data_IF_969589845591
#
_entry.id   IF_969589845591
#
_cell.length_a   1.000
_cell.length_b   1.000
_cell.length_c   1.000
_cell.angle_alpha   90.00
_cell.angle_beta   90.00
_cell.angle_gamma   90.00
#
_symmetry.space_group_name_H-M   'P 1'
#
loop_
_entity.id
_entity.type
_entity.pdbx_description
1 polymer ?
#
# COMPACT_ATOMS: atom_id res chain seq x y z
N UNK A 1 32.96 41.94 -10.33
CA UNK A 1 32.45 42.95 -11.54
C UNK A 1 33.95 42.44 -12.82
N UNK A 2 34.75 42.19 -12.20
CA UNK A 2 35.68 41.72 -13.56
C UNK A 2 35.51 40.61 -14.07
N UNK A 3 34.51 39.39 -13.65
CA UNK A 3 34.43 38.23 -14.26
C UNK A 3 33.23 38.00 -15.45
N UNK A 4 32.30 39.18 -14.82
CA UNK A 4 31.43 39.80 -15.94
C UNK A 4 31.62 39.81 -16.99
N UNK A 5 32.42 41.10 -16.94
CA UNK A 5 32.80 42.09 -18.33
C UNK A 5 33.86 41.14 -19.12
N UNK A 6 34.74 40.68 -18.50
CA UNK A 6 35.79 39.63 -19.63
C UNK A 6 34.35 38.47 -19.87
N UNK A 7 33.69 37.79 -19.29
CA UNK A 7 32.62 36.69 -20.38
C UNK A 7 31.92 37.59 -21.42
N UNK A 8 31.41 39.21 -21.32
CA UNK A 8 30.63 39.62 -21.99
C UNK A 8 31.63 39.98 -23.62
N UNK A 9 32.97 40.37 -22.95
CA UNK A 9 33.67 40.35 -24.30
C UNK A 9 34.01 39.58 -24.85
N UNK A 10 34.03 38.11 -24.48
CA UNK A 10 34.92 36.76 -24.80
C UNK A 10 33.15 36.60 -25.66
N UNK A 11 32.43 36.35 -25.29
CA UNK A 11 30.89 36.01 -25.93
C UNK A 11 30.42 37.26 -27.06
N UNK A 12 31.25 38.18 -27.20
CA UNK A 12 31.37 39.52 -28.16
C UNK A 12 31.89 39.21 -29.26
N UNK A 13 33.49 38.59 -28.96
CA UNK A 13 34.38 38.59 -29.65
C UNK A 13 33.96 36.87 -30.04
N UNK A 14 33.09 35.98 -29.74
CA UNK A 14 32.82 34.81 -30.33
C UNK A 14 31.56 34.96 -31.26
N UNK A 15 30.29 35.67 -31.04
CA UNK A 15 29.47 35.63 -31.81
C UNK A 15 30.09 36.36 -32.82
N UNK A 16 30.76 37.65 -33.44
CA UNK A 16 31.62 38.44 -34.38
C UNK A 16 32.02 37.45 -35.48
N UNK A 17 33.10 36.43 -34.26
CA UNK A 17 33.77 35.24 -35.63
C UNK A 17 32.65 34.34 -36.24
N UNK A 18 31.63 34.36 -35.80
CA UNK A 18 30.25 33.26 -36.73
C UNK A 18 28.90 34.16 -37.59
N UNK A 19 28.80 33.02 -38.63
CA UNK A 19 27.64 33.53 -39.32
C UNK A 19 26.71 33.92 -38.74
N UNK A 20 25.85 34.76 -39.26
CA UNK A 20 24.79 35.44 -38.78
C UNK A 20 23.98 34.47 -38.71
N UNK A 21 23.61 32.90 -39.03
CA UNK A 21 22.48 31.69 -38.92
C UNK A 21 22.80 30.95 -37.18
N UNK A 22 24.17 30.87 -37.21
CA UNK A 22 24.94 30.82 -35.37
C UNK A 22 24.32 31.90 -34.65
N UNK A 23 24.72 33.03 -34.95
CA UNK A 23 24.24 34.53 -34.10
C UNK A 23 22.78 34.38 -33.71
N UNK A 24 21.84 34.34 -34.41
CA UNK A 24 20.21 33.91 -34.46
C UNK A 24 19.63 33.16 -33.95
N UNK A 25 20.81 31.71 -33.95
CA UNK A 25 20.81 30.59 -32.70
C UNK A 25 20.85 31.08 -31.52
N UNK A 26 22.27 30.69 -31.38
CA UNK A 26 22.70 31.64 -29.77
C UNK A 26 22.21 32.18 -28.95
N UNK A 27 21.57 33.68 -30.12
CA UNK A 27 20.50 34.37 -29.23
C UNK A 27 19.21 34.13 -28.94
N UNK A 28 18.78 32.73 -30.29
CA UNK A 28 17.19 32.17 -29.51
C UNK A 28 17.68 31.28 -28.09
N UNK A 29 18.78 30.22 -28.20
CA UNK A 29 19.05 29.69 -27.36
C UNK A 29 19.13 30.66 -25.85
N UNK A 30 20.00 31.23 -25.82
CA UNK A 30 20.53 32.49 -24.41
C UNK A 30 19.05 33.35 -23.83
N UNK A 31 18.43 33.14 -24.93
CA UNK A 31 16.75 33.96 -24.73
C UNK A 31 15.53 33.02 -24.34
N UNK A 32 15.67 31.85 -24.50
CA UNK A 32 14.84 30.78 -23.86
C UNK A 32 15.13 30.47 -22.95
N UNK A 33 16.27 30.75 -22.50
CA UNK A 33 17.33 29.58 -21.57
C UNK A 33 16.90 31.09 -20.35
N UNK A 34 16.72 32.54 -20.65
CA UNK A 34 16.79 33.69 -19.99
C UNK A 34 15.23 33.42 -18.96
N UNK A 35 13.52 33.34 -20.61
CA UNK A 35 12.93 33.23 -20.31
C UNK A 35 12.29 32.21 -19.35
N UNK A 36 12.74 30.76 -19.48
CA UNK A 36 12.45 30.06 -18.61
C UNK A 36 13.23 29.88 -17.40
N UNK A 37 14.29 30.67 -16.75
CA UNK A 37 14.98 31.19 -15.68
C UNK A 37 14.00 31.88 -15.20
N UNK A 38 13.88 32.84 -15.64
CA UNK A 38 12.93 33.59 -15.05
C UNK A 38 11.28 33.06 -14.61
N UNK A 39 10.57 32.55 -15.40
CA UNK A 39 9.89 31.86 -15.40
C UNK A 39 10.19 31.01 -13.86
N UNK A 40 11.04 30.31 -13.67
CA UNK A 40 11.23 29.25 -13.08
C UNK A 40 11.25 29.91 -11.48
N UNK A 41 11.86 31.20 -11.80
CA UNK A 41 12.49 32.11 -10.32
C UNK A 41 11.11 32.71 -9.91
N UNK A 42 10.21 33.14 -10.94
CA UNK A 42 9.07 33.94 -10.27
C UNK A 42 8.02 33.05 -9.55
N UNK A 43 7.81 31.64 -10.77
CA UNK A 43 7.08 30.48 -9.76
C UNK A 43 7.58 29.86 -8.01
N UNK A 44 9.12 29.86 -8.54
CA UNK A 44 9.29 29.33 -6.81
C UNK A 44 9.50 30.96 -6.01
N UNK A 45 9.50 31.79 -6.47
CA UNK A 45 9.03 32.95 -5.41
C UNK A 45 7.81 33.30 -5.18
N UNK A 46 6.41 33.25 -6.08
CA UNK A 46 5.31 32.97 -6.03
C UNK A 46 4.85 32.61 -4.77
N UNK A 47 5.15 30.98 -5.02
CA UNK A 47 5.38 30.00 -4.02
C UNK A 47 5.76 30.41 -2.81
N UNK A 48 6.87 30.61 -2.61
CA UNK A 48 7.35 31.14 -1.15
C UNK A 48 6.67 32.15 -0.82
N UNK A 49 6.23 33.39 -1.65
CA UNK A 49 5.08 34.55 -1.11
C UNK A 49 3.72 33.87 -0.56
N UNK A 50 3.00 32.97 -1.04
CA UNK A 50 1.76 32.44 -0.79
C UNK A 50 2.26 31.62 0.27
N UNK A 51 3.40 30.68 0.61
CA UNK A 51 2.93 30.44 1.73
C UNK A 51 3.64 31.36 3.27
N UNK A 52 4.56 32.30 3.13
CA UNK A 52 4.61 33.71 3.47
C UNK A 52 3.08 34.09 4.13
N UNK A 53 2.55 34.42 3.33
CA UNK A 53 1.35 35.24 3.36
C UNK A 53 0.35 33.99 4.36
N UNK A 54 0.24 32.66 3.83
CA UNK A 54 -1.05 32.43 4.41
C UNK A 54 0.29 31.50 6.03
N UNK A 55 1.08 31.71 6.35
CA UNK A 55 1.91 31.65 7.35
C UNK A 55 1.59 32.66 8.38
N UNK A 56 1.64 34.18 7.71
CA UNK A 56 1.19 34.93 8.29
C UNK A 56 -0.16 35.66 9.10
N UNK A 57 -0.96 34.76 8.03
CA UNK A 57 -2.85 35.08 8.13
C UNK A 57 -3.36 33.91 9.45
N UNK A 58 -1.98 32.84 9.37
CA UNK A 58 -2.27 31.93 10.88
C UNK A 58 -1.92 32.15 11.86
N UNK A 59 -0.88 33.12 11.83
CA UNK A 59 -0.12 33.76 13.24
C UNK A 59 -1.33 34.80 13.39
N UNK A 60 -1.79 35.61 13.00
CA UNK A 60 -3.25 36.41 13.29
C UNK A 60 -4.26 35.82 14.06
N UNK A 61 -4.23 34.36 13.28
CA UNK A 61 -5.51 33.72 14.16
C UNK A 61 -4.77 32.87 15.88
N UNK A 62 -3.85 32.93 16.03
CA UNK A 62 -3.36 32.26 17.10
C UNK A 62 -4.51 32.32 18.34
N UNK A 63 -5.17 31.15 18.45
CA UNK A 63 -5.39 30.40 19.89
C UNK A 63 -4.61 30.53 20.98
N UNK A 64 -4.99 31.52 22.04
CA UNK A 64 -4.55 31.81 23.36
C UNK A 64 -3.71 30.14 23.35
N UNK A 65 -2.16 30.03 24.02
CA UNK A 65 -2.04 28.95 24.88
C UNK A 65 -1.29 29.57 26.38
N UNK A 66 -2.46 28.98 27.42
CA UNK A 66 -1.65 29.34 28.52
C UNK A 66 -1.88 27.21 28.85
N UNK A 67 -0.48 26.43 29.15
CA UNK A 67 -1.06 26.46 30.53
C UNK A 67 0.29 26.56 31.50
N UNK A 68 1.06 26.79 32.07
CA UNK A 68 2.30 26.58 33.09
C UNK A 68 1.59 25.84 34.42
N UNK A 69 2.79 24.19 34.45
CA UNK A 69 1.96 23.92 35.71
C UNK A 69 3.08 23.17 36.31
N UNK A 70 3.66 23.21 37.65
CA UNK A 70 3.80 22.24 39.04
C UNK A 70 4.19 21.52 38.85
N UNK A 71 4.56 20.65 40.35
CA UNK A 71 5.32 19.30 40.45
C UNK A 71 4.94 18.28 39.83
N UNK A 72 3.96 17.99 39.55
CA UNK A 72 3.71 16.66 38.55
C UNK A 72 3.40 16.91 37.35
N UNK A 73 4.14 17.81 36.97
CA UNK A 73 3.85 18.36 35.26
C UNK A 73 3.24 19.55 34.72
N UNK A 74 3.02 20.57 34.20
CA UNK A 74 4.25 20.25 33.03
C UNK A 74 4.36 21.97 32.73
N UNK A 75 5.79 22.60 32.58
CA UNK A 75 6.23 22.37 31.23
C UNK A 75 8.32 22.23 31.36
N UNK A 76 8.77 22.03 30.34
CA UNK A 76 9.94 22.02 29.88
C UNK A 76 10.05 22.76 28.52
N UNK A 77 10.84 23.62 28.41
CA UNK A 77 11.16 23.97 26.97
C UNK A 77 12.30 22.80 26.17
N UNK A 78 11.79 23.60 24.65
CA UNK A 78 12.15 22.16 23.73
C UNK A 78 14.01 22.25 23.83
N UNK A 79 14.42 21.39 24.78
CA UNK A 79 15.41 20.36 25.36
C UNK A 79 15.62 19.36 24.48
N UNK A 80 15.87 19.40 23.33
CA UNK A 80 16.51 17.89 22.51
C UNK A 80 17.26 17.28 23.25
N UNK A 81 16.67 16.36 24.48
CA UNK A 81 17.62 15.56 25.15
C UNK A 81 18.37 14.61 24.27
N UNK A 82 19.55 14.81 23.59
CA UNK A 82 20.42 13.67 22.82
C UNK A 82 21.18 13.02 23.90
N UNK A 83 19.89 11.45 23.16
CA UNK A 83 20.69 10.17 24.23
C UNK A 83 19.53 10.11 25.38
N UNK A 84 18.37 9.97 25.26
CA UNK A 84 17.42 9.23 25.94
C UNK A 84 17.05 7.62 25.57
N UNK A 85 17.48 7.29 24.65
CA UNK A 85 16.91 6.26 23.95
C UNK A 85 18.10 4.77 23.84
N UNK A 86 18.09 4.06 25.45
CA UNK A 86 18.78 3.17 25.60
C UNK A 86 17.66 2.25 24.71
N UNK A 87 18.53 0.53 24.74
CA UNK A 87 17.97 -0.09 24.26
C UNK A 87 16.41 -0.85 25.30
N UNK A 88 16.91 -0.57 26.59
CA UNK A 88 15.55 -0.55 27.48
C UNK A 88 14.38 -0.02 27.09
N UNK A 89 14.51 1.62 26.78
CA UNK A 89 13.51 2.08 26.57
C UNK A 89 13.09 2.06 25.73
N UNK A 90 13.48 1.44 24.33
CA UNK A 90 12.91 0.68 23.10
C UNK A 90 12.20 -0.73 22.96
N UNK A 91 12.62 -0.98 23.66
CA UNK A 91 11.95 -2.87 24.34
C UNK A 91 10.42 -1.76 24.55
N UNK A 92 10.81 -1.25 25.74
CA UNK A 92 9.48 -0.57 26.75
C UNK A 92 8.39 -0.13 25.75
N UNK A 93 8.99 0.80 24.97
CA UNK A 93 8.17 1.51 23.48
C UNK A 93 7.67 0.31 22.50
N UNK A 94 8.38 -0.45 21.93
CA UNK A 94 7.73 -1.97 21.39
C UNK A 94 7.26 -2.86 22.05
N UNK A 95 7.12 -3.05 23.45
CA UNK A 95 6.83 -4.47 24.14
C UNK A 95 5.24 -4.87 23.67
N UNK A 96 4.47 -4.48 23.25
CA UNK A 96 2.95 -4.73 22.89
C UNK A 96 3.51 -5.48 21.50
N UNK A 97 4.04 -4.41 20.62
CA UNK A 97 4.05 -5.28 19.50
C UNK A 97 4.93 -6.43 19.70
N UNK A 98 6.09 -6.81 20.58
CA UNK A 98 6.65 -7.95 20.57
C UNK A 98 5.91 -8.87 21.54
N UNK A 99 5.22 -8.65 22.16
CA UNK A 99 4.34 -9.73 22.87
C UNK A 99 3.11 -10.44 21.73
N UNK A 100 2.89 -9.53 20.77
CA UNK A 100 1.87 -9.91 19.73
C UNK A 100 2.79 -10.66 18.41
N UNK A 101 4.31 -9.84 18.06
CA UNK A 101 4.70 -10.94 16.94
C UNK A 101 5.60 -12.11 17.75
N UNK A 102 5.75 -11.95 18.92
CA UNK A 102 6.99 -12.93 19.49
C UNK A 102 8.49 -12.11 19.01
N UNK A 103 9.41 -12.53 20.00
CA UNK A 103 10.98 -12.04 20.05
C UNK A 103 11.23 -12.27 18.44
N UNK A 104 10.84 -13.62 17.80
CA UNK A 104 11.75 -13.38 16.48
C UNK A 104 11.08 -12.59 15.27
N UNK A 105 9.80 -12.70 15.34
CA UNK A 105 9.40 -12.04 14.56
C UNK A 105 9.70 -9.89 14.54
N UNK A 106 9.59 -10.25 16.10
CA UNK A 106 9.56 -8.35 16.15
C UNK A 106 10.61 -8.40 16.16
N UNK A 107 12.00 -9.14 16.05
CA UNK A 107 13.28 -8.54 15.78
C UNK A 107 13.70 -8.34 14.28
N UNK A 108 12.69 -9.48 13.53
CA UNK A 108 13.00 -9.23 12.13
C UNK A 108 12.64 -7.55 11.71
N UNK A 109 11.15 -7.50 12.14
CA UNK A 109 10.72 -5.98 12.13
C UNK A 109 11.98 -4.85 12.31
N UNK A 110 12.17 -4.88 13.52
CA UNK A 110 13.34 -4.13 14.16
C UNK A 110 14.59 -4.12 13.02
N UNK A 111 15.07 -5.20 12.50
CA UNK A 111 16.19 -5.15 11.36
C UNK A 111 16.17 -4.77 10.05
N UNK A 112 14.25 -4.61 9.89
CA UNK A 112 14.22 -4.25 8.00
C UNK A 112 14.25 -2.54 7.71
N UNK A 113 14.43 -2.90 6.62
CA UNK A 113 14.42 -1.76 5.56
C UNK A 113 13.38 -1.37 4.76
N UNK A 114 12.66 -0.20 5.01
CA UNK A 114 11.43 -0.05 3.96
C UNK A 114 11.32 1.35 3.04
N UNK A 115 10.93 1.29 1.88
CA UNK A 115 10.78 2.49 0.98
C UNK A 115 9.41 2.87 1.04
N UNK A 116 8.84 4.12 1.32
CA UNK A 116 7.55 4.47 0.84
C UNK A 116 7.77 5.60 -0.34
N UNK A 117 7.39 5.53 -1.31
CA UNK A 117 7.22 6.28 -2.56
C UNK A 117 5.57 6.64 -2.54
N UNK A 118 5.50 8.04 -2.16
CA UNK A 118 4.86 8.98 -2.19
C UNK A 118 4.44 8.98 -0.57
N UNK A 119 3.98 10.25 -0.13
CA UNK A 119 4.08 10.74 1.17
C UNK A 119 2.34 11.58 1.45
N UNK A 120 1.59 11.06 0.49
CA UNK A 120 -0.13 11.50 0.52
C UNK A 120 -0.43 11.04 1.93
N UNK A 121 -1.90 11.05 2.16
CA UNK A 121 -2.38 10.11 2.98
C UNK A 121 -2.43 8.58 3.20
N UNK A 122 -2.01 8.13 2.02
CA UNK A 122 -1.69 6.67 2.39
C UNK A 122 -0.26 6.45 2.83
N UNK A 123 0.64 6.87 2.10
CA UNK A 123 1.99 6.70 2.53
C UNK A 123 2.69 7.21 3.92
N UNK A 124 1.98 8.64 4.09
CA UNK A 124 2.52 9.08 5.28
C UNK A 124 1.93 7.96 6.86
N UNK A 125 0.72 7.52 6.57
CA UNK A 125 0.13 6.68 7.65
C UNK A 125 1.25 5.08 7.30
N UNK A 126 0.82 4.53 6.35
CA UNK A 126 1.70 3.37 6.50
C UNK A 126 3.44 3.47 6.77
N UNK A 127 3.67 4.52 6.64
CA UNK A 127 5.33 4.82 7.19
C UNK A 127 5.49 5.76 8.86
N UNK A 128 4.29 6.40 9.06
CA UNK A 128 4.06 6.36 10.47
C UNK A 128 3.84 4.72 11.00
N UNK A 129 2.77 3.88 11.20
CA UNK A 129 3.11 2.58 11.46
C UNK A 129 3.65 2.03 11.49
N UNK A 130 5.16 2.22 10.57
CA UNK A 130 6.07 1.26 10.59
C UNK A 130 7.29 1.47 11.34
N UNK A 131 7.36 2.85 11.05
CA UNK A 131 7.85 3.64 11.94
C UNK A 131 7.61 3.34 13.80
N UNK A 132 6.36 3.31 14.06
CA UNK A 132 5.65 2.73 15.48
C UNK A 132 6.04 0.97 15.63
N UNK A 133 6.14 0.50 14.32
CA UNK A 133 6.38 -0.67 14.87
C UNK A 133 7.92 -0.80 14.93
N UNK A 134 8.81 -0.05 14.83
CA UNK A 134 10.48 -0.14 15.38
C UNK A 134 11.05 -0.52 14.18
N UNK A 135 11.02 -0.32 12.93
CA UNK A 135 11.67 -0.52 11.48
C UNK A 135 13.02 0.17 11.37
N UNK A 136 13.89 -0.27 11.25
CA UNK A 136 15.27 -0.09 11.31
C UNK A 136 14.97 1.37 10.81
N UNK A 137 14.95 1.08 9.25
CA UNK A 137 15.20 2.23 8.48
C UNK A 137 14.01 2.48 7.63
N UNK A 138 13.34 3.78 7.42
CA UNK A 138 12.46 4.40 6.65
C UNK A 138 13.24 4.95 5.11
N UNK A 139 13.22 5.10 4.40
CA UNK A 139 13.14 5.98 3.36
C UNK A 139 11.61 6.33 2.95
N UNK A 140 11.79 7.73 2.93
CA UNK A 140 10.12 8.20 2.04
C UNK A 140 10.74 9.36 1.10
N UNK A 141 9.84 8.93 -0.25
CA UNK A 141 10.05 9.45 -1.62
C UNK A 141 9.26 10.57 -2.06
N UNK A 142 9.42 11.73 -2.05
CA UNK A 142 8.00 12.29 -2.24
C UNK A 142 8.61 13.95 -2.95
N UNK A 143 8.02 14.41 -4.55
CA UNK A 143 8.51 15.77 -4.76
C UNK A 143 7.75 16.35 -4.22
N UNK A 144 6.48 16.58 -3.71
CA UNK A 144 5.97 17.59 -3.28
C UNK A 144 5.85 18.44 -1.78
N UNK A 145 4.85 19.12 -1.20
CA UNK A 145 4.87 19.84 -0.64
C UNK A 145 3.57 19.66 0.33
N UNK A 146 3.57 19.59 1.22
CA UNK A 146 2.66 20.40 2.29
C UNK A 146 1.83 21.19 1.98
N UNK A 147 0.63 20.78 1.99
CA UNK A 147 -0.72 22.26 1.73
C UNK A 147 -1.88 21.95 2.73
N UNK A 148 -2.09 23.13 2.55
CA UNK A 148 -3.54 23.40 3.23
C UNK A 148 -4.67 22.36 3.30
N UNK A 149 -4.77 21.96 1.99
CA UNK A 149 -5.70 20.72 1.37
C UNK A 149 -5.24 19.31 1.30
N UNK A 150 -4.02 19.23 2.21
CA UNK A 150 -3.09 18.00 2.43
C UNK A 150 -3.21 17.14 4.13
N UNK A 151 -3.24 18.31 5.29
CA UNK A 151 -4.12 18.08 6.71
C UNK A 151 -5.01 17.61 7.08
N UNK A 152 -6.04 17.68 6.01
CA UNK A 152 -7.36 16.57 6.25
C UNK A 152 -6.62 15.25 6.10
N UNK A 153 -5.76 14.66 6.04
CA UNK A 153 -5.51 13.34 5.78
C UNK A 153 -4.21 12.77 5.65
N UNK A 154 -2.89 13.89 5.80
CA UNK A 154 -1.39 13.60 6.12
C UNK A 154 -1.33 13.47 7.56
N UNK A 155 -0.80 12.04 7.80
CA UNK A 155 -0.59 11.90 9.11
C UNK A 155 0.35 12.15 10.01
N UNK A 156 1.24 12.80 9.74
CA UNK A 156 1.99 14.45 11.01
C UNK A 156 1.94 15.71 10.81
N UNK A 157 1.43 16.20 9.46
CA UNK A 157 1.47 17.21 8.82
C UNK A 157 0.81 18.35 9.69
N UNK A 158 1.17 19.52 10.13
CA UNK A 158 0.75 20.66 11.13
C UNK A 158 0.40 21.73 10.47
N UNK A 159 0.06 23.11 10.49
CA UNK A 159 -0.38 24.30 10.15
C UNK A 159 1.41 25.05 9.76
N UNK A 160 2.07 24.63 10.83
CA UNK A 160 3.40 25.14 10.62
C UNK A 160 4.36 24.53 9.55
N UNK A 161 3.83 23.39 8.68
CA UNK A 161 4.81 22.71 8.01
C UNK A 161 4.10 22.62 6.56
N UNK A 162 3.15 23.88 6.53
CA UNK A 162 2.47 24.05 5.13
C UNK A 162 3.33 24.95 4.34
N UNK A 163 3.86 24.10 3.26
CA UNK A 163 5.03 24.63 2.42
C UNK A 163 6.44 24.27 2.40
N UNK A 164 6.48 23.17 3.11
CA UNK A 164 8.05 22.79 3.70
C UNK A 164 7.63 20.99 2.76
N UNK A 165 8.42 20.58 2.15
CA UNK A 165 8.82 19.14 1.37
C UNK A 165 7.94 18.59 2.79
N UNK A 166 6.72 17.35 2.13
CA UNK A 166 6.31 16.17 2.86
C UNK A 166 7.21 15.43 3.10
N UNK A 167 8.11 14.88 2.44
CA UNK A 167 9.34 13.98 3.52
C UNK A 167 10.06 14.51 4.31
N UNK A 168 10.23 16.18 4.30
CA UNK A 168 10.85 16.63 5.25
C UNK A 168 10.13 16.96 6.78
N UNK A 169 8.76 17.21 6.02
CA UNK A 169 7.91 16.54 7.39
C UNK A 169 7.94 15.87 8.22
N UNK A 170 7.88 15.04 7.34
CA UNK A 170 7.55 13.34 7.84
C UNK A 170 9.59 13.25 8.25
N UNK A 171 10.27 13.39 8.27
CA UNK A 171 11.42 13.10 8.71
C UNK A 171 11.59 13.67 10.42
N UNK A 172 11.08 14.82 10.60
CA UNK A 172 10.73 16.01 11.37
C UNK A 172 10.12 15.59 12.64
N UNK A 173 8.90 15.00 12.04
CA UNK A 173 8.07 14.80 12.94
C UNK A 173 8.40 12.91 13.74
N UNK A 174 8.97 12.23 12.74
CA UNK A 174 9.41 10.60 13.00
C UNK A 174 10.09 10.66 14.15
N UNK A 175 11.77 12.13 13.92
CA UNK A 175 12.87 11.70 15.09
C UNK A 175 12.20 12.09 16.55
N UNK A 176 10.81 13.22 16.18
CA UNK A 176 10.43 13.36 17.76
C UNK A 176 9.43 11.54 18.03
N UNK A 177 8.68 11.11 17.24
CA UNK A 177 8.52 9.66 18.13
C UNK A 177 9.27 8.88 17.95
N UNK A 178 10.45 8.23 17.32
CA UNK A 178 11.03 7.05 17.22
C UNK A 178 12.47 7.55 16.69
N UNK A 179 13.26 7.97 17.36
CA UNK A 179 14.45 8.83 16.98
C UNK A 179 15.43 7.92 17.13
N UNK A 180 15.32 6.41 17.41
CA UNK A 180 15.97 5.09 17.07
C UNK A 180 15.75 4.74 15.67
N UNK A 181 14.72 4.64 14.73
CA UNK A 181 14.73 4.91 13.55
C UNK A 181 15.13 5.55 12.84
N UNK A 182 16.13 5.46 11.74
CA UNK A 182 16.90 5.84 10.45
C UNK A 182 15.62 6.24 9.33
N UNK A 183 15.70 7.73 9.56
CA UNK A 183 14.64 8.18 8.59
C UNK A 183 15.45 8.57 7.45
N UNK A 184 15.33 8.37 6.15
CA UNK A 184 16.04 8.72 4.85
C UNK A 184 14.69 9.75 4.22
N UNK A 185 14.64 11.08 3.82
CA UNK A 185 13.68 12.01 3.33
C UNK A 185 14.40 12.39 1.70
N UNK A 186 13.60 11.52 1.02
CA UNK A 186 14.39 11.98 -0.43
C UNK A 186 13.32 12.57 -1.59
N UNK A 187 13.70 14.28 -1.82
CA UNK A 187 12.81 15.36 -2.16
C UNK A 187 13.23 14.66 -4.02
N UNK A 188 12.12 13.60 -4.60
CA UNK A 188 12.91 13.32 -5.74
C UNK A 188 11.33 13.07 -6.46
N UNK A 189 11.32 12.80 -7.77
CA UNK A 189 10.52 12.30 -8.71
C UNK A 189 10.66 10.72 -9.32
N UNK A 190 10.07 9.61 -9.10
CA UNK A 190 10.70 8.52 -9.55
C UNK A 190 10.71 8.21 -11.32
N UNK A 191 11.59 8.05 -11.92
CA UNK A 191 11.79 8.19 -13.81
C UNK A 191 12.52 7.21 -13.63
N UNK A 192 12.74 6.46 -15.06
CA UNK A 192 13.31 5.49 -15.32
C UNK A 192 15.02 5.28 -15.19
N UNK A 193 15.50 6.69 -14.78
CA UNK A 193 17.06 7.33 -15.03
C UNK A 193 17.57 7.12 -13.53
N UNK A 194 16.60 7.62 -12.42
CA UNK A 194 16.79 7.40 -10.75
C UNK A 194 16.29 6.16 -9.98
N UNK A 195 15.28 5.01 -10.67
CA UNK A 195 14.87 3.87 -9.79
C UNK A 195 15.69 3.25 -9.41
N UNK A 196 16.48 2.61 -9.94
CA UNK A 196 17.67 2.27 -9.40
C UNK A 196 18.49 2.50 -7.83
N UNK A 197 18.71 3.86 -8.14
CA UNK A 197 19.01 5.07 -6.96
C UNK A 197 18.24 4.79 -5.95
N UNK A 198 17.19 5.47 -6.36
CA UNK A 198 16.21 5.90 -5.66
C UNK A 198 15.43 4.17 -4.74
N UNK A 199 15.60 3.41 -5.02
CA UNK A 199 14.82 1.70 -4.78
C UNK A 199 16.34 0.86 -4.41
N UNK A 200 17.32 1.69 -4.26
CA UNK A 200 18.86 1.00 -4.37
C UNK A 200 18.63 0.52 -2.29
N UNK A 201 19.63 -0.07 -1.97
CA UNK A 201 20.15 -0.53 -0.40
C UNK A 201 19.43 -1.98 -0.30
N UNK A 202 18.50 -2.65 -1.30
CA UNK A 202 17.70 -4.31 -1.28
C UNK A 202 16.56 -3.89 0.01
N UNK A 203 15.83 -2.84 -0.06
CA UNK A 203 15.08 -3.13 0.95
C UNK A 203 13.85 -4.32 1.17
N UNK A 204 13.51 -4.45 2.18
CA UNK A 204 12.78 -5.75 2.46
C UNK A 204 11.30 -5.37 2.12
N UNK A 205 11.03 -3.96 1.91
CA UNK A 205 9.39 -3.56 1.08
C UNK A 205 9.68 -2.55 0.36
N UNK A 206 9.10 -2.72 -0.84
CA UNK A 206 8.85 -1.50 -1.36
C UNK A 206 6.89 -0.90 -1.06
N UNK A 207 6.79 0.52 -0.80
CA UNK A 207 5.21 0.56 -1.09
C UNK A 207 4.85 1.73 -1.80
N UNK A 208 4.25 1.49 -2.53
CA UNK A 208 4.05 2.39 -3.30
C UNK A 208 2.26 3.05 -3.56
N UNK A 209 2.30 3.72 -2.66
CA UNK A 209 1.38 5.26 -2.66
C UNK A 209 1.46 7.09 -3.48
N UNK A 210 1.89 6.09 -5.11
CA UNK A 210 1.99 6.96 -5.97
C UNK A 210 0.40 7.42 -6.46
N UNK A 211 0.04 8.58 -6.78
CA UNK A 211 -1.21 9.05 -7.74
C UNK A 211 -1.27 9.01 -9.05
N UNK A 212 -0.07 8.97 -9.78
CA UNK A 212 -0.05 9.20 -11.34
C UNK A 212 -0.08 7.94 -11.58
N UNK A 213 -0.69 7.49 -12.43
CA UNK A 213 -0.97 5.82 -13.17
C UNK A 213 0.44 5.13 -14.01
N UNK A 214 0.97 6.08 -14.75
CA UNK A 214 1.74 5.73 -15.47
C UNK A 214 2.96 5.53 -14.37
N UNK A 215 3.62 6.29 -13.32
CA UNK A 215 4.99 5.91 -12.62
C UNK A 215 4.45 5.09 -11.55
N UNK A 216 3.10 4.71 -11.16
CA UNK A 216 2.98 3.84 -10.05
C UNK A 216 3.02 2.14 -11.34
N UNK A 217 2.69 2.26 -12.64
CA UNK A 217 3.45 0.91 -13.58
C UNK A 217 4.16 0.70 -13.31
N UNK A 218 5.31 1.95 -13.38
CA UNK A 218 6.71 2.14 -13.97
C UNK A 218 7.58 1.25 -12.56
N UNK A 219 7.09 1.61 -11.12
CA UNK A 219 7.35 1.26 -10.48
C UNK A 219 6.72 -0.12 -9.94
N UNK A 220 5.75 -0.47 -10.16
CA UNK A 220 5.68 -1.87 -9.76
C UNK A 220 6.31 -2.87 -11.15
N UNK A 221 6.39 -2.80 -11.96
CA UNK A 221 7.04 -3.15 -13.23
C UNK A 221 8.58 -3.62 -12.54
N UNK A 222 9.48 -2.35 -12.25
CA UNK A 222 10.48 -2.60 -11.93
C UNK A 222 10.83 -3.72 -10.70
N UNK A 223 9.62 -3.05 -9.54
CA UNK A 223 9.97 -3.56 -8.44
C UNK A 223 9.28 -5.63 -8.85
N UNK A 224 8.44 -5.70 -9.94
CA UNK A 224 8.69 -7.34 -10.29
C UNK A 224 9.59 -7.69 -10.93
N UNK A 225 10.12 -7.55 -11.65
CA UNK A 225 11.37 -7.48 -12.52
C UNK A 225 12.85 -7.72 -11.62
N UNK A 226 12.91 -6.57 -10.85
CA UNK A 226 14.24 -7.06 -9.56
C UNK A 226 13.74 -8.01 -8.71
N UNK A 227 12.67 -8.77 -8.54
CA UNK A 227 12.25 -9.74 -7.32
C UNK A 227 12.07 -8.85 -5.98
N UNK A 228 11.82 -7.69 -6.02
CA UNK A 228 11.75 -6.58 -4.74
C UNK A 228 10.19 -6.48 -4.55
N UNK A 229 9.79 -6.92 -3.25
CA UNK A 229 8.33 -7.37 -2.50
C UNK A 229 8.13 -5.86 -2.48
N UNK A 230 6.62 -5.59 -3.31
CA UNK A 230 6.20 -4.40 -3.30
C UNK A 230 4.56 -4.34 -3.09
N UNK A 231 4.04 -3.49 -2.28
CA UNK A 231 2.50 -3.38 -2.29
C UNK A 231 2.16 -2.09 -2.69
N UNK A 232 0.99 -2.03 -4.04
CA UNK A 232 0.71 -0.92 -4.14
C UNK A 232 -0.79 -0.49 -3.22
N UNK A 233 -0.52 0.84 -2.88
CA UNK A 233 -1.80 1.18 -3.03
C UNK A 233 -2.74 1.85 -4.17
N UNK A 234 -4.09 1.36 -4.15
CA UNK A 234 -5.23 0.94 -5.62
C UNK A 234 -6.08 3.03 -5.05
N UNK A 235 -7.16 2.89 -5.40
CA UNK A 235 -8.34 4.30 -5.55
C UNK A 235 -8.52 4.26 -4.02
N UNK A 236 -8.03 5.35 -3.02
CA UNK A 236 -8.59 5.68 -1.60
C UNK A 236 -9.66 6.23 -1.94
N UNK A 237 -9.82 7.20 -3.08
CA UNK A 237 -10.50 8.90 -3.33
C UNK A 237 -12.14 8.52 -3.63
N UNK A 238 -12.98 9.14 -3.25
CA UNK A 238 -14.24 9.00 -3.20
C UNK A 238 -15.06 8.01 -2.60
N UNK A 239 -14.29 7.18 -1.58
CA UNK A 239 -14.77 5.98 -0.88
C UNK A 239 -14.89 6.31 0.69
N UNK A 240 -15.46 5.61 1.11
CA UNK A 240 -16.75 6.46 2.83
C UNK A 240 -16.54 4.60 3.87
N UNK A 241 -16.52 3.60 3.38
CA UNK A 241 -16.87 2.43 3.69
C UNK A 241 -15.14 1.50 4.12
N UNK A 242 -15.04 1.76 5.54
CA UNK A 242 -13.80 0.74 5.65
C UNK A 242 -13.95 -0.64 6.00
N UNK A 243 -14.40 -1.19 5.70
CA UNK A 243 -15.14 -2.43 5.99
C UNK A 243 -15.04 -3.16 4.49
N UNK A 244 -14.79 -2.11 3.46
CA UNK A 244 -14.32 -3.28 2.02
C UNK A 244 -13.28 -2.91 1.68
N UNK A 245 -12.08 -2.25 2.67
CA UNK A 245 -10.60 -2.46 2.35
C UNK A 245 -10.20 -3.86 2.28
N UNK A 246 -9.79 -3.93 1.45
CA UNK A 246 -9.49 -6.05 1.46
C UNK A 246 -7.75 -5.39 0.90
N UNK A 247 -6.50 -6.33 1.14
CA UNK A 247 -5.47 -6.56 0.90
C UNK A 247 -5.55 -8.16 0.16
N UNK A 248 -5.56 -8.23 -1.61
CA UNK A 248 -5.09 -9.24 -2.21
C UNK A 248 -4.06 -8.98 -3.49
N UNK A 249 -3.41 -10.11 -4.07
CA UNK A 249 -3.41 -9.91 -5.39
C UNK A 249 -3.57 -9.27 -6.22
N UNK A 250 -2.95 -8.60 -7.19
CA UNK A 250 -3.57 -7.51 -8.30
C UNK A 250 -4.73 -8.26 -9.47
N UNK A 251 -4.20 -9.39 -9.51
CA UNK A 251 -4.97 -10.50 -10.17
C UNK A 251 -6.17 -11.13 -9.95
N UNK A 252 -6.70 -10.75 -8.65
CA UNK A 252 -7.50 -10.88 -7.78
C UNK A 252 -8.83 -9.95 -7.35
N UNK A 253 -8.17 -8.59 -7.85
CA UNK A 253 -8.88 -7.63 -7.58
C UNK A 253 -10.21 -7.39 -8.19
N UNK A 254 -11.26 -7.06 -7.13
CA UNK A 254 -12.49 -6.58 -8.40
C UNK A 254 -13.53 -5.43 -7.53
N UNK A 255 -14.10 -4.56 -8.79
CA UNK A 255 -15.11 -3.11 -8.14
C UNK A 255 -13.59 -2.22 -8.23
N UNK A 256 -12.94 -2.33 -8.10
CA UNK A 256 -12.08 -1.22 -7.92
C UNK A 256 -11.74 -0.47 -9.39
N UNK A 257 -11.70 0.57 -9.54
CA UNK A 257 -11.58 1.01 -11.30
C UNK A 257 -9.78 1.45 -11.29
N UNK A 258 -9.54 1.59 -10.63
CA UNK A 258 -8.15 2.24 -10.54
C UNK A 258 -6.80 0.87 -10.61
N UNK A 259 -7.64 -0.29 -9.49
CA UNK A 259 -6.92 -1.47 -9.75
C UNK A 259 -7.88 -2.45 -10.90
N UNK A 260 -8.63 -2.45 -11.61
CA UNK A 260 -8.95 -2.51 -12.83
C UNK A 260 -7.99 -1.90 -13.82
N UNK A 261 -7.53 -0.98 -13.79
CA UNK A 261 -6.80 -0.12 -14.96
C UNK A 261 -5.46 -0.57 -14.90
N UNK A 262 -4.77 -0.66 -13.79
CA UNK A 262 -3.63 -0.83 -13.34
C UNK A 262 -3.40 -2.44 -13.98
N UNK A 263 -4.66 -3.40 -13.64
CA UNK A 263 -4.38 -4.70 -14.01
C UNK A 263 -4.13 -4.90 -15.27
N UNK A 264 -4.62 -3.74 -16.11
CA UNK A 264 -4.98 -3.99 -17.41
C UNK A 264 -3.39 -3.73 -18.09
N UNK A 265 -2.96 -2.57 -17.51
CA UNK A 265 -1.60 -2.48 -18.10
C UNK A 265 -0.86 -2.99 -17.82
N UNK A 266 -0.70 -3.68 -16.69
CA UNK A 266 0.50 -4.88 -16.03
C UNK A 266 0.13 -6.04 -17.13
N UNK A 267 -1.52 -6.43 -17.42
CA UNK A 267 -1.12 -7.53 -18.21
C UNK A 267 -0.82 -7.14 -19.66
N UNK A 268 -0.67 -6.16 -20.29
CA UNK A 268 -0.25 -5.93 -21.85
C UNK A 268 1.50 -5.94 -21.46
N UNK A 269 2.39 -6.05 -20.22
CA UNK A 269 3.51 -6.12 -19.83
C UNK A 269 3.77 -7.34 -19.27
N UNK A 270 3.31 -8.24 -20.00
CA UNK A 270 3.27 -9.54 -19.03
C UNK A 270 3.00 -10.06 -17.75
N UNK A 271 2.45 -9.20 -16.47
CA UNK A 271 2.77 -9.05 -15.13
C UNK A 271 1.17 -9.86 -15.28
N UNK A 272 0.98 -11.26 -14.93
CA UNK A 272 -0.35 -11.42 -14.81
C UNK A 272 -1.05 -11.45 -13.28
N UNK A 273 0.16 -12.16 -12.41
CA UNK A 273 0.03 -11.78 -11.07
C UNK A 273 1.36 -11.87 -10.03
N UNK A 274 1.50 -11.82 -8.90
CA UNK A 274 2.31 -11.42 -8.08
C UNK A 274 3.17 -10.13 -7.20
N UNK A 275 1.64 -9.37 -7.35
CA UNK A 275 2.16 -8.12 -7.02
C UNK A 275 0.60 -7.69 -6.30
N UNK A 276 1.41 -7.79 -4.85
CA UNK A 276 0.30 -6.98 -3.21
C UNK A 276 -0.80 -6.03 -3.48
N UNK A 277 -1.67 -5.44 -3.23
CA UNK A 277 -2.35 -4.38 -3.85
C UNK A 277 -3.35 -4.29 -2.12
N UNK A 278 -3.41 -2.71 -1.69
CA UNK A 278 -4.37 -2.78 -1.31
C UNK A 278 -5.36 -1.76 -1.45
N UNK A 279 -6.73 -2.14 -1.81
CA UNK A 279 -7.88 -1.57 -3.03
C UNK A 279 -9.02 -1.93 -1.66
N UNK A 280 -10.37 -1.43 -2.42
CA UNK A 280 -11.66 -1.34 -1.91
C UNK A 280 -12.57 -1.72 -2.47
N UNK A 281 -13.57 -2.59 -2.24
CA UNK A 281 -14.65 -3.46 -3.12
C UNK A 281 -15.87 -2.29 -2.92
N UNK A 282 -16.24 -1.36 -2.55
CA UNK A 282 -16.96 -0.34 -2.28
C UNK A 282 -17.58 0.44 -3.68
N UNK A 283 -18.71 0.61 -4.20
CA UNK A 283 -19.24 0.93 -5.43
C UNK A 283 -19.51 2.36 -5.17
N UNK A 284 -18.63 3.78 -5.21
CA UNK A 284 -18.98 5.11 -5.20
C UNK A 284 -20.02 5.23 -5.68
N UNK A 285 -21.72 5.39 -5.63
CA UNK A 285 -22.36 6.18 -6.27
C UNK A 285 -23.20 7.73 -6.39
N UNK A 286 -22.30 8.05 -5.46
CA UNK A 286 -23.03 9.11 -4.68
C UNK A 286 -22.14 10.73 -4.79
N UNK A 287 -20.72 10.23 -5.32
CA UNK A 287 -19.81 11.23 -5.18
C UNK A 287 -19.63 11.44 -6.93
N UNK A 288 -19.51 12.99 -6.74
CA UNK A 288 -19.27 13.85 -8.16
C UNK A 288 -17.87 14.24 -8.22
N UNK A 289 -17.08 14.12 -9.50
CA UNK A 289 -16.28 14.93 -9.55
C UNK A 289 -16.24 16.69 -9.25
N UNK A 290 -15.25 16.82 -8.62
CA UNK A 290 -15.15 18.06 -8.42
C UNK A 290 -14.98 19.30 -9.79
N UNK A 291 -15.29 20.00 -10.32
CA UNK A 291 -15.25 21.18 -11.37
C UNK A 291 -13.92 21.34 -11.30
N UNK A 292 -12.96 21.86 -12.81
CA UNK A 292 -11.78 22.29 -12.06
C UNK A 292 -12.46 23.96 -12.06
N UNK A 293 -11.69 24.60 -10.78
CA UNK A 293 -11.88 26.23 -10.93
C UNK A 293 -11.51 27.00 -11.97
N UNK A 294 -12.48 27.52 -12.49
CA UNK A 294 -11.70 28.77 -14.15
C UNK A 294 -10.71 29.37 -13.84
N UNK A 295 -10.17 29.70 -12.76
CA UNK A 295 -8.84 30.33 -12.52
C UNK A 295 -7.73 29.53 -12.91
N UNK A 296 -7.92 28.00 -12.47
CA UNK A 296 -6.43 26.95 -13.15
C UNK A 296 -6.48 26.68 -14.08
N UNK A 297 -7.64 27.42 -15.28
CA UNK A 297 -7.38 26.80 -16.41
C UNK A 297 -6.63 27.61 -17.35
N UNK A 298 -5.88 29.40 -16.88
CA UNK A 298 -4.92 29.70 -17.76
C UNK A 298 -3.73 29.09 -17.67
N UNK A 299 -3.38 28.71 -16.14
CA UNK A 299 -2.41 28.22 -16.32
C UNK A 299 -2.19 26.92 -16.91
N UNK A 300 -2.99 26.46 -17.39
CA UNK A 300 -2.68 25.29 -18.35
C UNK A 300 -1.56 24.58 -19.21
N UNK A 301 -1.30 26.33 -19.77
CA UNK A 301 0.14 26.31 -20.88
C UNK A 301 1.35 26.55 -19.77
N UNK A 302 1.65 26.42 -18.17
CA UNK A 302 2.77 26.96 -17.69
C UNK A 302 3.03 25.11 -16.72
N UNK A 303 2.03 24.13 -16.55
CA UNK A 303 1.64 23.12 -15.98
C UNK A 303 1.89 22.09 -16.99
N UNK A 304 1.56 22.08 -18.62
CA UNK A 304 1.54 21.32 -19.69
C UNK A 304 2.68 20.71 -19.99
N UNK A 305 3.76 21.32 -18.90
CA UNK A 305 5.18 20.31 -19.38
C UNK A 305 5.32 18.96 -18.76
N UNK A 306 4.51 18.60 -18.10
CA UNK A 306 4.48 17.22 -17.36
C UNK A 306 2.74 16.54 -18.50
N UNK A 307 3.61 15.28 -19.30
CA UNK A 307 2.51 14.95 -20.30
C UNK A 307 1.05 14.40 -19.61
N UNK A 308 0.86 14.78 -18.05
CA UNK A 308 -0.40 14.00 -17.47
C UNK A 308 -0.62 14.70 -16.37
N UNK A 309 -0.54 15.16 -16.08
CA UNK A 309 -1.37 16.43 -14.80
C UNK A 309 -2.66 16.76 -14.59
N UNK A 310 -3.19 15.84 -13.77
CA UNK A 310 -4.92 16.10 -13.02
C UNK A 310 -5.85 16.47 -14.36
N UNK A 311 -6.27 15.55 -14.85
CA UNK A 311 -7.80 16.03 -15.77
C UNK A 311 -8.72 16.17 -14.83
N UNK A 312 -9.10 15.89 -13.25
CA UNK A 312 -10.38 16.30 -12.49
C UNK A 312 -10.00 15.57 -11.01
N UNK A 313 -10.27 16.22 -10.06
CA UNK A 313 -10.20 15.83 -8.27
C UNK A 313 -11.17 14.92 -7.82
N UNK A 314 -10.83 13.43 -7.48
CA UNK A 314 -11.95 13.03 -7.12
C UNK A 314 -11.76 13.18 -5.33
N UNK A 315 -12.83 13.65 -4.41
CA UNK A 315 -13.01 13.90 -3.34
C UNK A 315 -12.38 12.89 -2.32
N UNK A 316 -11.87 12.99 -1.10
CA UNK A 316 -11.34 12.60 -0.53
C UNK A 316 -11.81 12.81 0.81
N UNK A 317 -12.36 11.74 1.81
CA UNK A 317 -12.94 11.22 3.26
C UNK A 317 -11.49 10.92 3.70
N UNK A 318 -10.80 11.87 4.52
CA UNK A 318 -9.05 11.76 5.20
C UNK A 318 -9.39 10.08 5.87
N UNK A 319 -10.10 9.46 6.69
CA UNK A 319 -9.81 8.15 7.56
C UNK A 319 -9.87 6.97 6.09
N UNK A 320 -10.13 7.34 5.21
CA UNK A 320 -10.24 5.87 3.88
C UNK A 320 -8.62 5.73 3.43
N UNK A 321 -7.97 7.07 2.58
CA UNK A 321 -6.43 6.90 2.83
C UNK A 321 -5.48 6.59 4.08
N UNK A 322 -5.96 6.76 5.41
CA UNK A 322 -5.27 6.28 6.52
C UNK A 322 -5.51 4.82 6.94
N UNK A 323 -6.88 4.57 6.26
CA UNK A 323 -6.61 3.18 6.81
C UNK A 323 -6.07 2.45 5.69
N UNK A 324 -5.73 2.70 4.45
CA UNK A 324 -5.19 2.05 2.95
C UNK A 324 -3.83 1.81 3.92
N UNK A 325 -3.32 3.03 4.50
CA UNK A 325 -2.49 2.86 4.72
C UNK A 325 -1.72 1.76 6.18
N UNK A 326 -2.61 2.10 7.43
CA UNK A 326 -2.33 1.62 8.23
C UNK A 326 -2.68 -0.06 7.86
N UNK A 327 -3.67 -0.99 6.63
CA UNK A 327 -3.96 -1.52 6.31
C UNK A 327 -2.13 -2.25 5.46
N UNK A 328 -1.96 -1.33 4.73
CA UNK A 328 -0.33 -2.04 3.98
C UNK A 328 0.68 -1.86 5.47
N UNK A 329 0.15 -1.22 6.15
CA UNK A 329 1.59 -0.90 7.56
C UNK A 329 1.35 -2.79 7.79
N UNK A 330 0.25 -3.34 8.27
CA UNK A 330 0.17 -4.35 9.28
C UNK A 330 0.18 -5.20 8.35
N UNK A 331 0.14 -5.37 6.99
CA UNK A 331 0.75 -6.51 5.82
C UNK A 331 2.17 -6.58 6.19
N UNK A 332 2.55 -5.30 5.95
CA UNK A 332 4.58 -5.67 5.82
C UNK A 332 4.99 -6.17 7.13
N UNK A 333 4.42 -5.76 8.17
CA UNK A 333 4.69 -5.77 9.57
C UNK A 333 4.82 -7.46 9.59
N UNK A 334 3.48 -8.07 9.50
CA UNK A 334 3.32 -9.19 9.44
C UNK A 334 3.70 -10.31 8.93
N UNK A 335 4.23 -10.10 7.28
CA UNK A 335 4.93 -10.84 6.37
C UNK A 335 6.64 -10.42 6.72
N UNK A 336 6.95 -9.59 7.64
CA UNK A 336 7.95 -9.63 7.84
C UNK A 336 8.93 -10.46 9.20
N UNK A 337 7.64 -10.37 9.93
CA UNK A 337 7.81 -10.95 11.03
C UNK A 337 7.62 -12.44 10.99
N UNK A 338 7.28 -12.91 9.50
CA UNK A 338 6.94 -14.46 9.29
C UNK A 338 5.64 -14.36 10.14
N UNK A 339 4.82 -14.24 10.29
CA UNK A 339 3.58 -14.41 11.50
C UNK A 339 2.27 -15.76 10.83
N UNK A 340 2.62 -16.40 11.99
CA UNK A 340 2.07 -18.09 10.92
C UNK A 340 0.51 -17.64 10.80
N UNK A 341 -0.02 -18.12 9.53
CA UNK A 341 -0.89 -18.22 9.15
C UNK A 341 -1.69 -17.06 8.43
N UNK A 342 -0.64 -16.07 8.21
CA UNK A 342 -0.94 -14.67 7.84
C UNK A 342 -0.93 -14.83 6.24
N UNK A 343 -2.02 -15.00 5.45
CA UNK A 343 -2.39 -15.41 4.57
C UNK A 343 -3.67 -14.29 3.71
N UNK A 344 -3.06 -12.84 3.03
CA UNK A 344 -4.39 -12.11 2.95
C UNK A 344 -5.30 -13.08 1.99
N UNK A 345 -6.67 -12.65 1.87
CA UNK A 345 -7.58 -13.14 0.46
C UNK A 345 -8.43 -11.93 0.09
N UNK A 346 -8.80 -12.39 -1.42
CA UNK A 346 -9.49 -11.47 -1.60
C UNK A 346 -10.87 -11.99 -1.27
N UNK A 347 -11.95 -11.17 -0.05
CA UNK A 347 -13.24 -11.17 -0.19
C UNK A 347 -13.90 -11.40 -1.27
N UNK A 348 -14.59 -12.08 -1.92
CA UNK A 348 -15.72 -11.75 -2.44
C UNK A 348 -16.78 -11.92 -2.56
N UNK A 349 -17.51 -12.68 -1.69
CA UNK A 349 -19.01 -12.76 -1.23
C UNK A 349 -19.62 -12.91 -2.35
N UNK A 350 -19.21 -14.69 -2.92
CA UNK A 350 -20.04 -14.60 -3.96
C UNK A 350 -21.10 -15.84 -3.57
N UNK A 351 -22.15 -14.92 -3.20
CA UNK A 351 -23.56 -15.63 -2.53
C UNK A 351 -24.55 -16.69 -3.31
N UNK A 352 -24.55 -16.22 -4.67
CA UNK A 352 -24.94 -16.97 -5.60
C UNK A 352 -24.02 -18.33 -5.94
N UNK A 353 -22.53 -18.30 -5.77
CA UNK A 353 -21.91 -19.39 -5.97
C UNK A 353 -21.85 -20.30 -4.58
N UNK A 354 -21.97 -20.00 -3.89
CA UNK A 354 -22.01 -21.08 -2.33
C UNK A 354 -23.47 -21.33 -2.14
N UNK A 355 -24.39 -20.83 -2.62
CA UNK A 355 -25.65 -21.23 -2.37
C UNK A 355 -25.62 -22.76 -3.80
N UNK A 356 -24.98 -22.35 -5.01
CA UNK A 356 -25.29 -23.62 -6.23
C UNK A 356 -24.13 -24.54 -5.63
N UNK A 357 -22.59 -24.02 -4.94
CA UNK A 357 -21.84 -25.42 -4.25
C UNK A 357 -22.96 -25.90 -2.97
N UNK A 358 -23.53 -25.47 -2.31
CA UNK A 358 -24.05 -25.90 -1.22
C UNK A 358 -24.89 -26.71 -1.83
N UNK A 359 -25.92 -26.73 -2.28
CA UNK A 359 -27.06 -27.42 -3.41
C UNK A 359 -26.47 -28.65 -3.50
N UNK A 360 -25.29 -28.65 -4.44
CA UNK A 360 -24.54 -29.67 -5.33
C UNK A 360 -23.66 -30.64 -3.99
N UNK A 361 -23.68 -30.26 -3.08
CA UNK A 361 -22.77 -31.13 -2.10
C UNK A 361 -23.84 -31.78 -1.16
N UNK A 362 -25.41 -31.23 -1.17
CA UNK A 362 -26.47 -31.82 -0.54
C UNK A 362 -27.14 -32.91 -1.61
N UNK A 363 -26.92 -32.79 -2.60
CA UNK A 363 -27.32 -33.49 -3.65
C UNK A 363 -26.12 -34.52 -3.74
N UNK A 364 -24.87 -34.80 -3.56
CA UNK A 364 -24.12 -35.66 -3.41
C UNK A 364 -24.27 -36.46 -2.22
N UNK A 365 -23.97 -36.27 -1.35
CA UNK A 365 -24.60 -36.56 -0.10
C UNK A 365 -25.80 -37.34 0.40
N UNK A 366 -26.75 -37.05 -0.29
CA UNK A 366 -28.33 -37.80 -0.41
C UNK A 366 -27.65 -38.77 -1.64
N UNK A 367 -27.33 -38.46 -2.51
CA UNK A 367 -26.94 -40.00 -3.48
C UNK A 367 -25.58 -40.86 -2.96
N UNK A 368 -24.83 -40.34 -2.21
CA UNK A 368 -23.56 -41.24 -2.43
C UNK A 368 -23.95 -41.73 -1.12
N UNK A 369 -24.25 -41.35 0.56
CA UNK A 369 -24.14 -41.38 1.43
C UNK A 369 -25.96 -41.52 2.15
N UNK A 370 -26.75 -41.69 1.32
CA UNK A 370 -28.29 -41.58 1.65
C UNK A 370 -28.45 -40.69 2.91
N UNK A 371 -27.42 -39.56 3.23
CA UNK A 371 -27.87 -38.79 4.09
C UNK A 371 -28.33 -37.46 3.60
N UNK A 372 -29.38 -36.72 4.63
CA UNK A 372 -30.43 -35.65 4.07
C UNK A 372 -29.92 -34.91 4.97
N UNK A 373 -29.60 -34.71 6.13
CA UNK A 373 -29.67 -33.59 7.31
C UNK A 373 -27.98 -32.99 6.69
N UNK A 374 -27.29 -31.93 6.55
CA UNK A 374 -25.79 -31.54 6.40
C UNK A 374 -25.91 -30.13 7.69
N UNK A 375 -25.01 -30.44 8.34
CA UNK A 375 -24.96 -29.17 9.53
C UNK A 375 -24.34 -28.11 8.61
N UNK A 376 -23.57 -28.18 7.65
CA UNK A 376 -23.22 -27.15 7.16
C UNK A 376 -24.08 -26.00 6.34
N UNK A 377 -24.24 -24.68 6.90
CA UNK A 377 -24.96 -23.95 6.21
C UNK A 377 -24.41 -23.39 4.48
N UNK A 378 -24.96 -22.09 4.14
CA UNK A 378 -24.20 -21.82 2.96
C UNK A 378 -23.02 -20.59 3.51
N UNK A 379 -23.30 -19.80 4.30
CA UNK A 379 -21.94 -19.30 4.57
C UNK A 379 -21.10 -20.28 5.17
N UNK A 380 -20.98 -21.34 5.95
CA UNK A 380 -19.76 -22.43 6.27
C UNK A 380 -19.09 -22.74 5.04
N UNK A 381 -19.98 -23.16 4.01
CA UNK A 381 -20.02 -23.74 2.91
C UNK A 381 -18.65 -22.35 2.35
N UNK A 382 -18.69 -21.64 2.79
CA UNK A 382 -18.33 -19.93 1.61
C UNK A 382 -17.18 -19.95 2.42
N UNK A 383 -16.79 -20.30 3.84
CA UNK A 383 -15.94 -20.28 4.50
C UNK A 383 -15.27 -21.14 4.22
N UNK A 384 -15.01 -22.24 3.83
CA UNK A 384 -14.60 -23.63 3.59
C UNK A 384 -14.09 -23.50 1.83
N UNK A 385 -15.43 -23.17 1.18
CA UNK A 385 -14.59 -23.02 -0.34
C UNK A 385 -13.84 -21.62 -0.46
N UNK A 386 -14.05 -19.95 0.14
CA UNK A 386 -13.20 -19.41 -0.25
C UNK A 386 -11.47 -19.52 1.25
N UNK A 387 -12.05 -19.49 2.09
CA UNK A 387 -10.99 -19.13 3.42
C UNK A 387 -10.05 -20.40 3.65
N UNK A 388 -10.72 -21.67 3.62
CA UNK A 388 -9.98 -22.93 3.85
C UNK A 388 -8.91 -23.37 2.65
N UNK A 389 -9.95 -23.37 1.86
CA UNK A 389 -9.23 -23.90 0.09
C UNK A 389 -8.86 -22.86 -1.32
N UNK A 390 -9.37 -21.33 -0.77
CA UNK A 390 -8.68 -20.56 -1.42
C UNK A 390 -9.20 -20.77 -2.63
N UNK A 391 -10.70 -21.01 -2.97
CA UNK A 391 -11.23 -21.70 -4.59
C UNK A 391 -10.07 -22.42 -5.40
N UNK A 392 -10.08 -23.15 -4.77
CA UNK A 392 -8.82 -24.19 -5.58
C UNK A 392 -9.18 -25.54 -5.09
N UNK A 393 -8.77 -26.28 -6.01
CA UNK A 393 -8.83 -28.11 -5.67
C UNK A 393 -7.62 -28.45 -4.99
N UNK A 394 -8.14 -29.18 -4.17
CA UNK A 394 -6.97 -29.81 -2.98
C UNK A 394 -6.06 -30.52 -4.06
N UNK A 395 -6.25 -31.03 -5.08
CA UNK A 395 -5.52 -31.72 -6.35
C UNK A 395 -4.99 -31.16 -7.34
N UNK A 396 -5.67 -30.45 -8.10
CA UNK A 396 -5.52 -30.19 -9.34
C UNK A 396 -5.26 -28.84 -9.25
N UNK A 397 -5.83 -27.97 -8.28
CA UNK A 397 -5.49 -26.29 -8.01
C UNK A 397 -6.47 -25.68 -8.63
N UNK A 398 -6.55 -24.34 -8.81
CA UNK A 398 -7.25 -23.32 -9.71
C UNK A 398 -7.91 -23.98 -10.54
N UNK A 399 -9.36 -23.67 -10.84
CA UNK A 399 -10.45 -24.64 -11.58
C UNK A 399 -11.84 -23.64 -11.30
N UNK A 400 -12.51 -23.67 -12.44
CA UNK A 400 -14.11 -22.72 -11.89
C UNK A 400 -14.95 -23.71 -12.04
N UNK A 401 -14.69 -25.05 -11.96
CA UNK A 401 -15.89 -26.02 -11.80
C UNK A 401 -15.07 -26.81 -10.56
N UNK A 402 -15.14 -26.19 -8.91
CA UNK A 402 -14.75 -26.92 -8.16
C UNK A 402 -16.62 -27.14 -7.67
N UNK A 403 -16.03 -28.09 -6.20
CA UNK A 403 -17.27 -28.30 -5.16
C UNK A 403 -16.70 -29.11 -4.29
N UNK A 404 -17.93 -29.00 -3.50
CA UNK A 404 -16.96 -29.77 -1.53
C UNK A 404 -17.61 -30.96 -1.87
N UNK A 405 -17.13 -32.14 -1.52
CA UNK A 405 -16.66 -33.92 -0.72
C UNK A 405 -16.28 -33.69 0.82
N UNK A 406 -16.84 -35.30 1.19
CA UNK A 406 -16.32 -35.58 2.07
C UNK A 406 -14.79 -35.82 1.67
N UNK A 407 -13.68 -35.81 2.80
CA UNK A 407 -12.29 -36.30 2.39
C UNK A 407 -12.24 -37.77 2.93
N UNK A 408 -12.68 -37.76 4.40
CA UNK A 408 -12.69 -39.28 5.04
C UNK A 408 -13.73 -39.56 4.85
N UNK A 409 -14.40 -40.50 4.24
CA UNK A 409 -15.16 -41.17 3.49
C UNK A 409 -16.61 -41.54 4.78
N UNK A 410 -16.01 -42.35 5.77
CA UNK A 410 -16.45 -42.64 6.91
C UNK A 410 -16.88 -41.51 7.68
N UNK A 411 -16.58 -40.12 7.94
CA UNK A 411 -16.95 -39.27 8.56
C UNK A 411 -17.91 -38.64 8.10
N UNK A 412 -18.83 -37.52 8.60
CA UNK A 412 -20.08 -36.81 8.18
C UNK A 412 -19.11 -35.16 7.53
N UNK A 413 -19.69 -34.69 6.97
CA UNK A 413 -19.49 -33.46 6.59
C UNK A 413 -19.18 -32.67 7.81
N UNK A 414 -18.10 -32.01 7.60
CA UNK A 414 -17.77 -30.92 8.92
C UNK A 414 -16.29 -30.19 8.39
N UNK A 415 -16.45 -29.15 9.11
CA UNK A 415 -15.31 -28.42 8.29
C UNK A 415 -13.57 -29.85 8.65
N UNK A 416 -13.36 -30.07 9.21
CA UNK A 416 -12.32 -30.73 9.77
C UNK A 416 -12.78 -32.40 8.88
N UNK A 417 -13.38 -32.20 7.44
CA UNK A 417 -14.03 -33.62 6.88
C UNK A 417 -14.40 -33.31 5.46
N UNK A 418 -13.97 -31.50 5.26
CA UNK A 418 -14.75 -31.31 4.03
C UNK A 418 -13.39 -31.20 2.99
N UNK A 419 -13.74 -30.89 1.99
CA UNK A 419 -12.31 -31.03 0.83
C UNK A 419 -12.92 -30.13 -0.51
N UNK A 420 -12.06 -29.17 -0.92
CA UNK A 420 -12.64 -28.78 -2.13
C UNK A 420 -11.81 -29.51 -3.22
N UNK A 421 -12.56 -29.81 -4.57
CA UNK A 421 -12.49 -31.03 -5.44
C UNK A 421 -12.77 -30.34 -7.05
N UNK A 422 -12.68 -30.65 -8.15
CA UNK A 422 -12.97 -30.25 -9.32
C UNK A 422 -14.32 -31.19 -9.22
N UNK A 423 -15.31 -31.54 -9.77
CA UNK A 423 -16.70 -32.17 -9.81
C UNK A 423 -15.81 -33.69 -10.51
N UNK A 424 -14.78 -33.96 -11.62
CA UNK A 424 -14.76 -34.80 -12.45
C UNK A 424 -13.92 -35.76 -10.85
N UNK A 425 -12.79 -35.13 -10.42
CA UNK A 425 -11.77 -35.90 -9.23
C UNK A 425 -12.81 -35.84 -7.75
N UNK A 426 -14.09 -35.31 -7.51
CA UNK A 426 -14.90 -35.36 -6.71
C UNK A 426 -15.69 -36.56 -7.22
N UNK A 427 -16.27 -36.78 -8.01
CA UNK A 427 -16.78 -38.18 -8.34
C UNK A 427 -16.20 -39.25 -8.72
N UNK A 428 -14.70 -39.26 -8.85
CA UNK A 428 -13.34 -40.40 -8.90
C UNK A 428 -13.69 -40.58 -7.20
N UNK A 429 -13.53 -39.94 -6.63
CA UNK A 429 -13.24 -39.47 -5.09
C UNK A 429 -14.51 -40.76 -4.61
N UNK A 430 -15.76 -40.40 -4.57
CA UNK A 430 -16.84 -40.92 -3.90
C UNK A 430 -17.22 -42.32 -4.58
N UNK A 431 -16.02 -42.40 -5.55
CA UNK A 431 -15.93 -44.44 -6.05
C UNK A 431 -15.30 -44.90 -4.99
N UNK A 432 -14.42 -44.31 -4.54
CA UNK A 432 -13.22 -45.45 -3.79
C UNK A 432 -13.78 -45.99 -2.65
N UNK A 433 -13.23 -47.60 -2.45
CA UNK A 433 -13.90 -48.00 -1.25
C UNK A 433 -13.59 -47.54 0.57
N UNK A 434 -14.47 -47.57 1.76
CA UNK A 434 -14.19 -46.97 2.30
C UNK A 434 -13.15 -46.96 3.35
N UNK A 435 -12.41 -47.94 3.16
CA UNK A 435 -11.36 -47.90 3.79
C UNK A 435 -10.10 -47.77 3.18
N UNK A 436 -10.31 -47.11 1.97
CA UNK A 436 -9.14 -46.93 1.09
C UNK A 436 -8.16 -46.32 1.70
N UNK A 437 -6.51 -46.68 2.22
CA UNK A 437 -6.24 -45.51 2.43
C UNK A 437 -5.48 -44.03 1.58
N UNK A 438 -6.20 -42.77 2.28
CA UNK A 438 -6.06 -41.81 1.20
C UNK A 438 -4.54 -41.40 1.12
N UNK A 439 -3.48 -41.59 1.97
CA UNK A 439 -2.22 -41.16 2.23
C UNK A 439 -1.50 -42.40 0.88
N UNK A 440 -1.89 -43.24 0.55
CA UNK A 440 -0.98 -43.76 -0.42
C UNK A 440 -1.96 -43.61 -1.60
N UNK A 441 -3.38 -43.42 -1.83
CA UNK A 441 -3.99 -43.11 -3.02
C UNK A 441 -4.05 -41.66 -3.89
N UNK A 442 -3.75 -40.86 -2.75
CA UNK A 442 -3.41 -39.25 -3.50
C UNK A 442 -1.73 -38.79 -3.54
N UNK A 443 -1.12 -39.44 -2.67
CA UNK A 443 0.10 -39.27 -2.46
C UNK A 443 0.70 -38.38 -1.08
N UNK A 444 1.70 -38.41 -0.44
CA UNK A 444 1.69 -38.09 0.40
C UNK A 444 1.84 -36.33 0.57
N UNK A 445 2.32 -35.63 -0.28
CA UNK A 445 1.77 -34.32 -0.29
C UNK A 445 0.62 -33.85 -0.82
N UNK A 446 -0.24 -34.57 -1.46
CA UNK A 446 -1.60 -33.86 -1.45
C UNK A 446 -2.32 -34.18 -0.24
N UNK A 447 -2.39 -35.28 1.10
CA UNK A 447 -2.57 -35.76 1.80
C UNK A 447 -1.91 -34.56 3.11
N UNK A 448 -0.77 -34.53 3.03
CA UNK A 448 0.07 -33.75 4.01
C UNK A 448 -0.69 -32.18 3.91
N UNK A 449 -1.06 -31.70 2.53
CA UNK A 449 -1.59 -30.36 2.52
C UNK A 449 -3.25 -30.21 3.43
N UNK A 450 -3.50 -31.11 2.86
CA UNK A 450 -5.11 -31.50 3.78
C UNK A 450 -5.01 -31.29 5.45
N UNK A 451 -4.05 -32.39 6.18
CA UNK A 451 -3.95 -32.01 7.42
C UNK A 451 -3.42 -30.81 8.05
N UNK A 452 -2.62 -30.47 6.92
CA UNK A 452 -1.91 -29.15 7.12
C UNK A 452 -3.19 -28.13 7.71
N UNK A 453 -3.79 -28.25 6.34
CA UNK A 453 -5.33 -26.90 6.71
C UNK A 453 -6.64 -27.67 7.70
N UNK A 454 -6.59 -28.97 7.82
CA UNK A 454 -7.22 -29.39 8.99
C UNK A 454 -6.45 -28.43 10.47
N UNK A 455 -5.50 -29.13 10.46
CA UNK A 455 -4.45 -28.30 11.68
C UNK A 455 -4.45 -27.18 12.00
N UNK A 456 -4.45 -26.41 11.06
CA UNK A 456 -4.42 -24.71 11.24
C UNK A 456 -6.06 -24.47 11.42
N UNK A 457 -7.45 -24.96 11.22
CA UNK A 457 -8.89 -24.88 11.58
C UNK A 457 -8.97 -25.33 13.00
N UNK A 458 -8.15 -26.35 13.59
CA UNK A 458 -8.13 -26.91 14.49
C UNK A 458 -7.52 -26.08 15.81
N UNK A 459 -6.27 -25.68 15.33
CA UNK A 459 -6.00 -24.48 15.82
C UNK A 459 -6.70 -22.86 16.31
N UNK A 460 -7.40 -22.69 14.87
CA UNK A 460 -8.27 -21.40 15.30
C UNK A 460 -9.72 -21.99 16.07
N UNK A 461 -10.00 -23.15 16.13
CA UNK A 461 -10.84 -23.42 16.96
C UNK A 461 -10.43 -23.45 18.45
N UNK A 462 -9.70 -24.27 19.25
CA UNK A 462 -8.73 -24.27 20.03
C UNK A 462 -8.77 -22.72 20.78
N UNK A 463 -8.01 -22.17 19.94
CA UNK A 463 -7.74 -20.58 20.21
C UNK A 463 -8.41 -19.67 21.19
N UNK A 464 -10.33 -20.07 20.41
CA UNK A 464 -11.42 -19.26 20.44
C UNK A 464 -11.86 -20.24 21.57
N UNK A 465 -12.02 -21.56 22.00
CA UNK A 465 -12.78 -22.28 22.72
C UNK A 465 -11.94 -22.22 24.12
N UNK A 466 -11.23 -21.55 24.38
CA UNK A 466 -10.54 -21.23 25.56
C UNK A 466 -11.24 -20.19 26.09
N UNK A 467 -12.09 -19.17 25.32
CA UNK A 467 -12.30 -17.76 25.39
C UNK A 467 -13.77 -17.94 25.62
N UNK A 468 -14.32 -18.37 24.56
CA UNK A 468 -15.68 -18.96 24.72
C UNK A 468 -16.33 -19.59 25.58
#
# INVERSE_FOLDING_TARGET
MSTITQFAETAHQFLDRNSNTVKLSLTAVAASALTAASILTYQTNKRRWRAKTLKDELKEADLHRPIDLTPVGTTIGHHNPVNLFTEQSIEAQLSKTTEFLGKKGARKVRESYVIVVGAGGVGSWAALMLLRAGVKHIRVIDFDQVTLSSLNRHAVATLEDVGTPKVRCIKKHFNEIAPFVKVDDCIDLLNADNVDDLLGGNPDFVIDAIDNINTKIDLMKYCYDKKLNVISSMGAGAKADPSRVQIADISETFEDPLARTVRRKLKKLDILSGIQVAYSTEKPSHVKLLPLEEEKIEDRDEFSALPDFRARILPVLGTIPSMFGMAIATNIILRIAEYPGFEPLAIKLRDGLYTRVHKEMMTREQRAFNEKICTLDVRDVGYIFEEMWHGKSVISGPDDKLCLTRWDRRKKLDYLNTVCMTRVEANAHDKLPENTDLEKHYGKEVYNRVEERFTQQRLRQATWGQVL
#
